data_IF_998734217828
#
_entry.id   IF_998734217828
#
_cell.length_a   1.000
_cell.length_b   1.000
_cell.length_c   1.000
_cell.angle_alpha   90.00
_cell.angle_beta   90.00
_cell.angle_gamma   90.00
#
_symmetry.space_group_name_H-M   'P 1'
#
loop_
_entity.id
_entity.type
_entity.pdbx_description
1 polymer ?
#
# COMPACT_ATOMS: atom_id res chain seq x y z
N UNK A 1 -8.10 -21.60 -1.56
CA UNK A 1 -8.20 -20.00 -1.85
C UNK A 1 -7.13 -19.92 -3.04
N UNK A 2 -7.58 -19.55 -4.07
CA UNK A 2 -6.10 -19.41 -5.50
C UNK A 2 -5.39 -17.98 -5.10
N UNK A 3 -4.79 -17.92 -4.24
CA UNK A 3 -3.86 -16.54 -3.69
C UNK A 3 -2.21 -17.27 -4.01
N UNK A 4 -1.94 -18.51 -4.03
CA UNK A 4 -1.13 -19.49 -3.86
C UNK A 4 0.46 -19.10 -4.43
N UNK A 5 0.26 -17.70 -5.58
CA UNK A 5 1.40 -17.72 -6.48
C UNK A 5 1.60 -15.86 -6.54
N UNK A 6 0.59 -15.85 -5.49
CA UNK A 6 1.00 -13.85 -5.04
C UNK A 6 1.56 -13.32 -3.68
N UNK A 7 2.67 -12.54 -3.89
CA UNK A 7 2.15 -11.73 -2.95
C UNK A 7 2.47 -10.29 -3.03
N UNK A 8 1.62 -9.30 -1.77
CA UNK A 8 2.92 -8.59 -2.06
C UNK A 8 3.58 -7.70 -1.48
N UNK A 9 4.40 -7.04 -1.80
CA UNK A 9 5.60 -6.40 -1.46
C UNK A 9 5.71 -5.00 -1.25
N UNK A 10 6.23 -4.05 -0.41
CA UNK A 10 6.36 -2.68 -0.33
C UNK A 10 7.69 -2.65 -1.00
N UNK A 11 8.16 -2.28 -2.09
CA UNK A 11 9.58 -1.45 -2.46
C UNK A 11 9.66 -0.21 -3.01
N UNK A 12 11.32 0.26 -2.92
CA UNK A 12 11.70 1.18 -3.39
C UNK A 12 12.32 1.78 -4.79
N UNK A 13 11.61 0.44 -5.62
CA UNK A 13 11.90 0.44 -7.19
C UNK A 13 11.90 1.43 -8.16
N UNK A 14 10.94 2.28 -7.92
CA UNK A 14 10.42 3.40 -8.80
C UNK A 14 11.19 4.77 -8.20
N UNK A 15 10.70 4.63 -6.92
CA UNK A 15 11.87 5.96 -6.32
C UNK A 15 12.43 5.21 -5.00
N UNK A 16 13.93 5.60 -4.72
CA UNK A 16 14.15 4.87 -3.81
C UNK A 16 13.81 5.48 -2.11
N UNK A 17 13.79 6.58 -2.05
CA UNK A 17 12.70 7.55 -1.16
C UNK A 17 11.47 6.78 -0.52
N UNK A 18 10.44 6.41 -1.57
CA UNK A 18 9.09 5.95 -1.72
C UNK A 18 8.64 4.78 -1.49
N UNK A 19 8.48 3.84 -0.65
CA UNK A 19 7.95 2.53 -0.69
C UNK A 19 6.37 2.23 -1.31
N UNK A 20 6.66 2.13 -2.69
CA UNK A 20 4.90 1.56 -3.37
C UNK A 20 4.75 0.26 -3.36
N UNK A 21 3.42 -0.09 -3.27
CA UNK A 21 3.07 -1.53 -3.33
C UNK A 21 3.39 -2.24 -4.88
N UNK A 22 3.84 -3.61 -4.54
CA UNK A 22 3.94 -4.69 -5.99
C UNK A 22 3.57 -5.35 -5.78
N UNK A 23 2.66 -6.08 -6.71
CA UNK A 23 2.25 -7.35 -7.01
C UNK A 23 3.41 -8.37 -7.46
N UNK A 24 3.81 -9.30 -6.46
CA UNK A 24 5.40 -9.91 -7.43
C UNK A 24 4.44 -11.52 -7.48
N UNK A 25 4.06 -12.19 -8.92
CA UNK A 25 3.93 -13.26 -9.21
C UNK A 25 5.19 -14.26 -8.75
N UNK A 26 4.98 -15.27 -8.04
CA UNK A 26 6.05 -16.38 -7.24
C UNK A 26 6.53 -16.77 -8.21
N UNK A 27 6.02 -17.67 -9.07
CA UNK A 27 6.40 -18.57 -9.79
C UNK A 27 7.02 -17.94 -11.06
N UNK A 28 6.79 -16.83 -11.33
CA UNK A 28 7.50 -15.79 -12.71
C UNK A 28 8.53 -14.98 -12.42
N UNK A 29 8.48 -14.63 -11.12
CA UNK A 29 9.02 -13.43 -10.84
C UNK A 29 8.76 -11.91 -11.32
N UNK A 30 7.54 -12.07 -12.03
CA UNK A 30 7.19 -11.02 -12.50
C UNK A 30 6.41 -9.72 -11.34
N UNK A 31 7.30 -9.12 -11.97
CA UNK A 31 7.17 -7.89 -10.41
C UNK A 31 5.96 -6.55 -11.14
N UNK A 32 4.93 -6.15 -10.77
CA UNK A 32 3.83 -5.23 -11.09
C UNK A 32 3.63 -3.90 -10.37
N UNK A 33 3.42 -2.71 -10.57
CA UNK A 33 3.02 -2.07 -9.66
C UNK A 33 1.43 -2.08 -9.15
N UNK A 34 0.72 -2.33 -7.98
CA UNK A 34 -0.05 -2.02 -8.08
C UNK A 34 -0.43 -1.53 -7.00
N UNK A 35 -0.25 -0.37 -6.12
CA UNK A 35 -0.29 0.98 -5.70
C UNK A 35 0.85 1.70 -5.14
N UNK A 36 0.76 2.76 -5.98
CA UNK A 36 1.78 4.18 -5.41
C UNK A 36 1.73 4.74 -4.61
N UNK A 37 2.95 5.18 -3.92
CA UNK A 37 2.72 5.64 -2.52
C UNK A 37 3.03 7.09 -3.05
N UNK A 38 2.28 8.16 -2.79
CA UNK A 38 2.02 9.71 -3.10
C UNK A 38 3.21 10.48 -2.94
N UNK A 39 4.06 9.84 -1.17
CA UNK A 39 5.00 10.83 -1.20
C UNK A 39 4.64 11.25 0.59
N UNK A 40 3.71 10.25 1.28
CA UNK A 40 3.48 10.44 2.61
C UNK A 40 2.82 9.35 3.58
N UNK A 41 2.76 7.97 2.66
CA UNK A 41 2.78 7.16 3.41
C UNK A 41 3.84 6.12 3.45
N UNK A 42 3.97 5.93 5.12
CA UNK A 42 5.01 4.83 5.77
C UNK A 42 4.71 3.44 6.12
N UNK A 43 3.42 2.92 5.67
CA UNK A 43 2.69 1.46 5.70
C UNK A 43 1.68 1.42 5.15
N UNK A 44 1.22 -0.09 4.72
CA UNK A 44 0.27 -0.06 4.21
C UNK A 44 -0.32 -1.37 4.83
N UNK A 45 -1.93 -1.62 4.55
CA UNK A 45 -2.65 -2.78 5.18
C UNK A 45 -3.20 -3.39 3.95
N UNK A 46 -3.17 -4.69 3.42
CA UNK A 46 -4.05 -5.10 2.88
C UNK A 46 -5.14 -6.04 3.77
N UNK A 47 -6.40 -6.38 2.55
CA UNK A 47 -7.15 -7.26 2.96
C UNK A 47 -6.67 -8.93 2.89
N UNK A 48 -7.62 -9.98 2.82
CA UNK A 48 -7.35 -11.41 3.24
C UNK A 48 -7.51 -11.64 1.28
N UNK A 49 -7.56 -10.82 0.51
CA UNK A 49 -7.45 -11.11 -1.37
C UNK A 49 -6.29 -10.26 -1.64
N UNK A 50 -5.50 -10.04 -0.62
CA UNK A 50 -4.71 -8.73 -1.31
C UNK A 50 -4.54 -7.75 -2.20
N UNK A 51 -5.90 -6.94 -1.29
CA UNK A 51 -6.46 -5.75 -2.23
C UNK A 51 -5.75 -4.39 -0.72
N UNK A 52 -4.92 -3.94 -1.31
CA UNK A 52 -4.42 -2.35 -0.46
C UNK A 52 -5.92 -1.37 0.15
N UNK A 53 -6.13 -1.76 1.40
CA UNK A 53 -7.37 -0.99 2.12
C UNK A 53 -7.12 0.25 2.75
N UNK A 54 -5.70 0.14 3.48
CA UNK A 54 -5.08 1.09 4.66
C UNK A 54 -3.72 1.54 4.13
N UNK A 55 -3.85 2.92 4.63
CA UNK A 55 -2.09 3.49 4.84
C UNK A 55 -2.37 4.58 5.65
N UNK A 56 -0.71 3.94 6.53
CA UNK A 56 -0.74 4.56 7.45
C UNK A 56 -0.21 5.71 7.07
N UNK A 57 -0.12 7.03 7.51
CA UNK A 57 0.39 8.39 7.04
C UNK A 57 1.50 9.74 8.23
N UNK A 58 2.20 9.95 7.47
CA UNK A 58 2.79 10.45 9.04
C UNK A 58 2.53 12.07 8.57
N UNK A 59 2.02 12.62 9.22
CA UNK A 59 1.61 13.81 8.91
C UNK A 59 2.67 14.93 9.60
N UNK A 60 2.80 16.06 8.58
CA UNK A 60 3.88 16.87 8.50
C UNK A 60 3.85 17.81 9.78
N UNK A 61 3.08 17.85 10.97
CA UNK A 61 2.96 17.87 12.53
C UNK A 61 3.32 16.60 13.28
N UNK A 62 3.85 15.80 12.50
CA UNK A 62 5.02 14.89 13.23
C UNK A 62 3.67 13.58 13.88
N UNK A 63 1.94 14.26 13.62
CA UNK A 63 1.42 12.75 13.99
C UNK A 63 1.70 11.28 12.95
N UNK A 64 0.12 10.92 12.95
CA UNK A 64 -0.55 9.95 12.50
C UNK A 64 -1.84 9.90 11.86
N UNK A 65 -1.52 10.10 10.34
CA UNK A 65 -3.23 9.55 10.26
C UNK A 65 -3.28 7.95 9.12
N UNK A 66 -4.30 7.26 9.82
CA UNK A 66 -4.52 6.09 8.85
C UNK A 66 -6.29 6.43 7.72
N UNK A 67 -5.34 6.50 6.88
CA UNK A 67 -6.25 6.70 5.55
C UNK A 67 -7.07 5.32 4.48
N UNK A 68 -8.50 4.93 4.74
CA UNK A 68 -8.97 3.52 4.26
C UNK A 68 -9.59 4.08 2.63
N UNK A 69 -9.52 2.76 1.80
CA UNK A 69 -10.29 2.93 0.78
C UNK A 69 -11.24 1.60 0.68
N UNK A 70 -12.63 1.56 -0.42
CA UNK A 70 -13.37 0.12 -0.56
C UNK A 70 -12.81 -0.52 -1.64
N UNK A 71 -11.96 -0.25 -2.72
CA UNK A 71 -11.26 -0.78 -3.65
C UNK A 71 -9.79 0.07 -4.14
N UNK A 72 -8.83 -0.67 -4.96
CA UNK A 72 -8.14 0.30 -5.92
C UNK A 72 -8.34 1.50 -6.51
N UNK A 73 -9.65 1.54 -7.03
CA UNK A 73 -10.06 2.60 -7.61
C UNK A 73 -10.79 3.86 -6.59
N UNK A 74 -10.89 3.35 -5.64
CA UNK A 74 -11.81 4.36 -4.51
C UNK A 74 -10.94 5.30 -4.38
N UNK A 75 -11.13 6.50 -4.05
CA UNK A 75 -10.35 7.37 -3.12
C UNK A 75 -9.99 6.98 -1.92
N UNK A 76 -9.19 8.06 -1.40
CA UNK A 76 -8.72 7.72 0.00
C UNK A 76 -9.64 8.88 0.67
N UNK A 77 -9.99 8.16 1.91
CA UNK A 77 -10.79 8.82 2.87
C UNK A 77 -10.18 8.60 4.29
N UNK A 78 -9.73 9.43 5.47
CA UNK A 78 -9.67 9.48 6.76
C UNK A 78 -10.25 8.58 7.45
N UNK A 79 -9.89 8.06 7.82
CA UNK A 79 -10.51 6.69 8.97
C UNK A 79 -10.40 7.35 10.50
N UNK A 80 -9.16 7.57 10.76
CA UNK A 80 -8.44 8.20 12.02
C UNK A 80 -7.31 9.21 11.87
N UNK A 81 -7.25 9.98 12.71
CA UNK A 81 -6.16 11.34 13.12
C UNK A 81 -6.02 11.17 14.31
N UNK A 82 -4.60 11.16 14.86
CA UNK A 82 -4.06 11.10 15.89
C UNK A 82 -2.79 11.52 15.65
N UNK A 83 -2.30 12.38 17.05
CA UNK A 83 -1.35 13.32 16.99
C UNK A 83 -1.51 14.96 17.35
#
# INVERSE_FOLDING_TARGET
PEIADQILVALNARNRQLFDVYRLTLSTGALVLDTQNPGDVAGWVADSNLNIRGAQVVTPDGGTEIRIRDNAQSPWRTWLKAG
#
